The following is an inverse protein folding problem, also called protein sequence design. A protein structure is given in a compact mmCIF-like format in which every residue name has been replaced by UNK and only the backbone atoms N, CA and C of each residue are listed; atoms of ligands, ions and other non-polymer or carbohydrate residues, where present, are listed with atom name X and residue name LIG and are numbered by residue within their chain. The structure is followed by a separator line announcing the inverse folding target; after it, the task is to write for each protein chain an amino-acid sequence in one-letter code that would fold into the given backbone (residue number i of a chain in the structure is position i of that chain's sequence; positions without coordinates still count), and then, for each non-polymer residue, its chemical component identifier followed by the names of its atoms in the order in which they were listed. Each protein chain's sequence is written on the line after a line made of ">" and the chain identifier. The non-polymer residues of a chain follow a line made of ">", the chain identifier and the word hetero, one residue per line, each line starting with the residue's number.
data_IF_923960400836
#
_entry.id   IF_923960400836
#
_cell.length_a   1.000
_cell.length_b   1.000
_cell.length_c   1.000
_cell.angle_alpha   90.00
_cell.angle_beta   90.00
_cell.angle_gamma   90.00
#
_symmetry.space_group_name_H-M   'P 1'
#
loop_
_entity.id
_entity.type
_entity.pdbx_description
1 polymer ?
#
# COMPACT_ATOMS: atom_id res chain seq x y z
N UNK A 1 -14.29 -8.69 25.57
CA UNK A 1 -13.59 -9.31 24.35
C UNK A 1 -13.91 -7.78 23.72
N UNK A 2 -15.29 -6.71 23.21
CA UNK A 2 -15.06 -5.94 22.46
C UNK A 2 -14.91 -4.76 23.75
N UNK A 3 -14.97 -4.83 24.95
CA UNK A 3 -14.81 -3.94 26.15
C UNK A 3 -13.35 -3.75 26.18
N UNK A 4 -12.04 -4.33 25.84
CA UNK A 4 -10.58 -4.71 25.65
C UNK A 4 -10.40 -4.07 25.09
N UNK A 5 -11.01 -4.33 23.59
CA UNK A 5 -10.47 -3.40 22.99
C UNK A 5 -11.00 -1.95 22.47
N UNK A 6 -11.88 -1.45 23.56
CA UNK A 6 -12.57 -0.16 23.39
C UNK A 6 -11.53 0.45 25.07
N UNK A 7 -10.79 -0.39 25.84
CA UNK A 7 -10.00 -0.26 26.90
C UNK A 7 -8.76 -0.06 26.20
N UNK A 8 -8.74 1.52 25.75
CA UNK A 8 -7.25 2.20 24.82
C UNK A 8 -6.53 2.33 25.73
N UNK A 9 -5.33 0.98 25.51
CA UNK A 9 -3.87 1.74 26.04
C UNK A 9 -3.34 2.81 25.34
N UNK A 10 -2.90 3.84 26.24
CA UNK A 10 -2.05 4.85 26.09
C UNK A 10 -0.89 4.73 25.46
N UNK A 11 0.05 5.25 24.24
CA UNK A 11 1.15 5.40 24.05
C UNK A 11 1.76 6.37 25.60
N UNK A 12 3.09 5.41 26.38
CA UNK A 12 3.48 6.08 27.46
C UNK A 12 4.12 7.63 27.15
N UNK A 13 4.21 8.22 28.22
CA UNK A 13 4.59 9.61 27.82
C UNK A 13 5.82 9.62 27.30
N UNK A 14 7.23 8.78 27.97
CA UNK A 14 8.79 8.93 27.27
C UNK A 14 8.85 7.84 25.86
N UNK A 15 7.45 6.96 25.43
CA UNK A 15 7.46 6.47 24.39
C UNK A 15 9.02 6.04 24.17
N UNK A 16 9.09 4.49 24.87
CA UNK A 16 10.83 4.52 24.54
C UNK A 16 10.60 3.46 23.47
N UNK A 17 9.55 3.36 23.46
CA UNK A 17 9.62 2.13 21.95
C UNK A 17 9.68 3.26 20.78
N UNK A 18 9.23 3.93 20.90
CA UNK A 18 8.76 5.33 19.80
C UNK A 18 7.82 4.79 18.65
N UNK A 19 6.84 4.43 19.43
CA UNK A 19 5.33 3.80 18.67
C UNK A 19 4.84 5.22 18.01
N UNK A 20 5.16 6.70 18.58
CA UNK A 20 4.34 7.78 17.69
C UNK A 20 5.36 7.80 16.50
N UNK A 21 6.78 7.92 16.59
CA UNK A 21 7.68 7.96 15.24
C UNK A 21 6.99 6.93 14.37
N UNK A 22 6.50 5.58 14.57
CA UNK A 22 5.92 4.61 14.07
C UNK A 22 4.87 4.96 13.21
N UNK A 23 4.05 5.48 13.78
CA UNK A 23 2.38 5.86 13.80
C UNK A 23 2.52 6.62 12.41
N UNK A 24 3.37 8.16 12.96
CA UNK A 24 3.85 9.45 12.23
C UNK A 24 4.33 8.78 10.95
N UNK A 25 5.49 7.57 10.81
CA UNK A 25 5.77 6.88 9.78
C UNK A 25 4.56 6.36 8.65
N UNK A 26 3.56 5.68 9.42
CA UNK A 26 2.49 4.58 9.13
C UNK A 26 1.51 6.02 8.31
N UNK A 27 0.84 6.87 8.62
CA UNK A 27 0.48 7.63 8.09
C UNK A 27 0.98 8.19 7.26
N UNK A 28 2.07 8.62 7.43
CA UNK A 28 2.37 9.43 5.86
C UNK A 28 2.86 8.32 4.34
N UNK A 29 2.88 6.98 5.21
CA UNK A 29 2.89 5.94 3.98
C UNK A 29 1.45 5.60 3.56
N UNK A 30 0.32 5.51 4.50
CA UNK A 30 -1.27 5.28 4.30
C UNK A 30 -1.31 6.54 2.96
N UNK A 31 -1.16 7.44 3.62
CA UNK A 31 -1.73 8.48 2.78
C UNK A 31 -0.81 8.13 1.12
N UNK A 32 0.27 7.99 0.85
CA UNK A 32 1.04 7.85 -0.06
C UNK A 32 -0.03 6.74 -1.16
N UNK A 33 -0.13 5.78 -0.37
CA UNK A 33 -0.97 4.28 -0.87
C UNK A 33 -2.44 4.83 -1.37
N UNK A 34 -2.83 5.53 -0.50
CA UNK A 34 -4.13 6.36 -1.05
C UNK A 34 -4.24 6.64 -2.61
N UNK A 35 -2.86 7.61 -2.44
CA UNK A 35 -2.63 8.25 -4.22
C UNK A 35 -2.24 7.56 -4.77
N UNK A 36 -1.53 6.19 -4.69
CA UNK A 36 -1.33 5.23 -5.70
C UNK A 36 -2.59 4.45 -6.21
N UNK A 37 -4.03 4.36 -4.87
CA UNK A 37 -5.06 3.63 -5.78
C UNK A 37 -5.95 4.82 -6.54
N UNK A 38 -5.76 6.04 -6.34
CA UNK A 38 -6.23 7.46 -7.18
C UNK A 38 -5.09 7.61 -8.29
N UNK A 39 -4.20 7.28 -8.42
CA UNK A 39 -3.44 7.03 -9.82
C UNK A 39 -3.33 5.97 -10.81
N UNK A 40 -3.55 4.92 -9.95
CA UNK A 40 -3.87 3.54 -10.74
C UNK A 40 -5.31 3.73 -11.52
N UNK A 41 -6.41 4.20 -10.72
CA UNK A 41 -7.35 4.10 -11.15
C UNK A 41 -7.39 4.89 -12.70
N UNK A 42 -7.14 5.96 -12.75
CA UNK A 42 -6.88 7.45 -13.55
C UNK A 42 -6.05 7.01 -14.69
N UNK A 43 -5.04 6.17 -14.09
CA UNK A 43 -4.24 6.28 -15.65
C UNK A 43 -3.31 4.64 -15.85
N UNK A 44 -4.69 3.71 -15.26
CA UNK A 44 -4.01 2.05 -15.66
C UNK A 44 -5.66 1.71 -16.06
N UNK A 45 -6.61 1.71 -14.70
CA UNK A 45 -7.68 0.94 -14.97
C UNK A 45 -8.56 2.30 -15.78
N UNK A 46 -8.90 3.15 -16.29
CA UNK A 46 -9.71 4.34 -17.04
C UNK A 46 -9.27 4.02 -18.31
N UNK A 47 -7.83 3.78 -18.59
CA UNK A 47 -7.05 3.86 -19.55
C UNK A 47 -6.76 1.88 -20.20
N UNK A 48 -7.57 1.07 -19.26
CA UNK A 48 -7.32 0.15 -20.50
C UNK A 48 -8.33 0.03 -21.75
N UNK A 49 -7.07 -0.80 -22.69
CA UNK A 49 -7.76 -1.09 -23.87
C UNK A 49 -8.59 -2.06 -23.64
N UNK A 50 -9.83 -2.17 -25.03
CA UNK A 50 -10.88 -2.82 -25.16
C UNK A 50 -10.60 -4.40 -25.04
N UNK A 51 -10.55 -5.28 -24.23
CA UNK A 51 -10.44 -6.32 -24.14
C UNK A 51 -10.53 -7.19 -25.18
N UNK A 52 -11.63 -6.91 -26.26
CA UNK A 52 -11.99 -7.45 -27.30
C UNK A 52 -10.88 -7.96 -28.25
N UNK A 53 -9.90 -6.99 -28.33
CA UNK A 53 -9.07 -7.29 -29.84
C UNK A 53 -7.33 -6.81 -29.09
N UNK A 54 -6.54 -7.59 -29.15
CA UNK A 54 -5.32 -8.02 -28.87
C UNK A 54 -4.56 -8.86 -28.12
N UNK A 55 -3.58 -8.86 -27.57
CA UNK A 55 -2.84 -10.06 -27.00
C UNK A 55 -3.10 -9.59 -25.27
N UNK A 56 -4.55 -10.23 -25.33
CA UNK A 56 -5.45 -10.62 -24.08
C UNK A 56 -4.64 -11.44 -23.04
N UNK A 57 -3.88 -12.18 -23.35
CA UNK A 57 -3.25 -13.00 -22.20
C UNK A 57 -2.12 -12.58 -21.88
N UNK A 58 -1.77 -11.21 -22.10
CA UNK A 58 -0.89 -10.05 -21.44
C UNK A 58 -1.07 -9.09 -20.23
N UNK A 59 -2.50 -8.56 -21.02
CA UNK A 59 -2.82 -7.57 -20.04
C UNK A 59 -3.66 -8.01 -18.87
N UNK A 60 -4.66 -9.56 -19.23
CA UNK A 60 -5.31 -10.04 -18.42
C UNK A 60 -4.74 -10.50 -17.40
N UNK A 61 -3.71 -11.51 -17.29
CA UNK A 61 -2.41 -11.78 -16.74
C UNK A 61 -1.89 -11.25 -15.88
N UNK A 62 -1.65 -9.66 -16.22
CA UNK A 62 -1.19 -8.62 -15.33
C UNK A 62 -2.24 -8.55 -14.44
N UNK A 63 -3.44 -7.75 -15.19
CA UNK A 63 -4.34 -7.80 -13.72
C UNK A 63 -4.81 -8.81 -13.12
N UNK A 64 -4.67 -9.94 -13.35
CA UNK A 64 -5.06 -10.97 -12.47
C UNK A 64 -4.16 -11.54 -11.53
N UNK A 65 -2.23 -10.93 -11.65
CA UNK A 65 -1.55 -10.82 -10.71
C UNK A 65 -1.59 -9.92 -9.58
N UNK A 66 -2.16 -8.95 -10.27
CA UNK A 66 -1.63 -7.01 -9.33
C UNK A 66 -3.51 -7.45 -8.86
N UNK A 67 -4.42 -7.71 -9.00
CA UNK A 67 -5.72 -7.60 -8.16
C UNK A 67 -5.98 -8.24 -7.10
N UNK A 68 -4.85 -9.75 -6.51
CA UNK A 68 -4.97 -10.16 -5.08
C UNK A 68 -4.24 -9.21 -4.32
N UNK A 69 -3.37 -8.34 -4.48
CA UNK A 69 -2.47 -7.75 -4.03
C UNK A 69 -3.06 -6.15 -3.45
N UNK A 70 -3.43 -5.75 -4.36
CA UNK A 70 -4.79 -4.31 -4.41
C UNK A 70 -5.82 -5.06 -3.60
N UNK A 71 -6.70 -6.26 -3.75
CA UNK A 71 -7.40 -6.50 -2.84
C UNK A 71 -7.26 -6.65 -0.96
N UNK A 72 -6.18 -7.26 -0.94
CA UNK A 72 -4.97 -7.73 0.46
C UNK A 72 -5.18 -6.27 1.27
N UNK A 73 -4.95 -5.29 0.21
CA UNK A 73 -4.06 -3.92 0.91
C UNK A 73 -5.22 -3.50 2.30
N UNK A 74 -6.94 -3.49 1.69
CA UNK A 74 -7.38 -2.76 3.02
C UNK A 74 -7.83 -3.73 4.09
N UNK A 75 -7.19 -4.97 4.08
CA UNK A 75 -7.03 -5.95 4.87
C UNK A 75 -5.91 -6.12 6.14
N UNK A 76 -4.95 -5.62 5.04
CA UNK A 76 -3.46 -4.97 6.08
C UNK A 76 -3.35 -4.28 6.96
N UNK A 77 -4.25 -3.06 6.15
CA UNK A 77 -4.70 -1.77 6.97
C UNK A 77 -5.48 -2.53 7.97
N UNK A 78 -6.37 -2.61 8.06
CA UNK A 78 -6.78 -3.24 9.61
C UNK A 78 -5.86 -4.26 10.34
N UNK A 79 -4.82 -5.00 9.99
CA UNK A 79 -3.80 -5.41 10.45
C UNK A 79 -3.00 -4.73 11.41
N UNK A 80 -2.33 -3.23 10.79
CA UNK A 80 -1.93 -2.47 10.88
C UNK A 80 -2.27 -1.90 12.11
N UNK A 81 -3.80 -1.47 12.20
CA UNK A 81 -4.44 -0.76 13.05
C UNK A 81 -4.57 -1.49 14.37
N UNK A 82 -4.60 -2.78 14.07
CA UNK A 82 -4.91 -3.85 15.42
C UNK A 82 -3.57 -3.61 15.96
N UNK A 83 -2.17 -3.99 15.32
CA UNK A 83 -0.86 -3.91 16.02
C UNK A 83 -0.58 -2.56 16.69
N UNK A 84 -0.78 -1.51 16.29
CA UNK A 84 -1.15 0.03 17.24
C UNK A 84 -1.95 -0.03 18.16
N UNK A 85 -3.31 -0.55 17.96
CA UNK A 85 -4.00 -0.48 19.30
C UNK A 85 -3.48 -1.66 20.29
N UNK A 86 -2.44 -2.32 20.04
CA UNK A 86 -1.98 -3.59 21.44
C UNK A 86 -0.50 -2.81 21.39
N UNK A 87 -0.44 -1.74 21.05
CA UNK A 87 1.33 -1.37 21.40
C UNK A 87 2.26 -2.14 21.57
N UNK A 88 2.29 -3.60 20.31
CA UNK A 88 3.02 -4.50 20.05
C UNK A 88 4.41 -4.06 19.01
N UNK A 89 5.16 -3.03 19.21
CA UNK A 89 6.63 -3.06 18.15
C UNK A 89 6.59 -4.10 17.03
N UNK A 90 6.64 -5.07 17.37
CA UNK A 90 7.37 -6.12 16.28
C UNK A 90 6.26 -6.63 15.22
N UNK A 91 4.87 -6.36 16.02
CA UNK A 91 3.53 -6.94 15.13
C UNK A 91 3.55 -5.59 14.29
N UNK A 92 3.77 -4.29 14.69
CA UNK A 92 3.43 -3.21 14.59
C UNK A 92 4.52 -3.07 12.88
N UNK A 93 5.65 -3.30 13.50
CA UNK A 93 7.03 -2.92 12.45
C UNK A 93 6.51 -4.46 10.98
N UNK A 94 6.35 -5.48 11.34
CA UNK A 94 6.00 -7.02 10.77
C UNK A 94 4.68 -6.68 9.59
N UNK A 95 3.80 -5.63 10.38
CA UNK A 95 2.31 -5.58 9.62
C UNK A 95 2.07 -4.06 8.46
N UNK A 96 3.30 -3.73 9.20
CA UNK A 96 4.09 -2.18 8.31
C UNK A 96 4.33 -2.59 7.19
N UNK A 97 5.30 -3.38 7.27
CA UNK A 97 6.29 -3.73 6.48
C UNK A 97 5.66 -4.59 5.04
N UNK A 98 4.91 -5.45 5.81
CA UNK A 98 3.73 -6.65 4.80
C UNK A 98 3.37 -5.75 3.89
N UNK A 99 2.55 -4.61 4.69
CA UNK A 99 1.36 -3.84 3.77
C UNK A 99 1.70 -3.02 3.23
N UNK A 100 3.08 -2.19 3.13
CA UNK A 100 3.69 -1.45 1.99
C UNK A 100 4.49 -2.41 1.28
N UNK A 101 5.03 -3.28 1.88
CA UNK A 101 5.95 -4.36 0.09
C UNK A 101 4.70 -4.43 -0.91
N UNK A 102 3.37 -4.70 -0.44
CA UNK A 102 2.08 -5.56 -0.72
C UNK A 102 2.10 -3.78 -2.06
N UNK A 103 1.47 -2.74 -1.91
CA UNK A 103 1.62 -1.58 -2.18
C UNK A 103 2.88 -1.28 -2.99
N UNK A 104 4.26 -1.26 -2.57
CA UNK A 104 5.32 -1.46 -3.66
C UNK A 104 5.16 -2.02 -4.58
N UNK A 105 4.62 -3.14 -4.42
CA UNK A 105 4.79 -4.53 -5.64
C UNK A 105 3.73 -3.86 -6.57
N UNK A 106 2.23 -4.13 -6.16
CA UNK A 106 1.35 -3.54 -7.05
C UNK A 106 1.52 -2.09 -7.52
N UNK A 107 2.56 -1.01 -7.00
CA UNK A 107 2.69 -0.28 -8.22
C UNK A 107 3.90 -0.48 -9.23
N UNK A 108 4.84 -1.09 -8.77
CA UNK A 108 5.54 -2.13 -9.95
C UNK A 108 4.86 -2.76 -11.07
N UNK A 109 3.90 -3.51 -10.71
CA UNK A 109 3.03 -4.10 -11.63
C UNK A 109 2.51 -3.43 -12.12
N UNK A 110 2.07 -2.41 -11.97
CA UNK A 110 1.10 -1.19 -13.00
C UNK A 110 2.05 -0.30 -13.51
N UNK A 111 3.24 -0.06 -13.18
CA UNK A 111 4.45 0.93 -13.78
C UNK A 111 4.16 1.51 -15.15
N UNK A 112 4.61 0.56 -15.97
CA UNK A 112 4.34 0.68 -17.50
C UNK A 112 3.30 0.51 -17.63
N UNK A 113 3.06 1.76 -19.10
CA UNK A 113 1.27 1.51 -19.15
C UNK A 113 0.71 0.26 -19.96
N UNK A 114 -0.52 0.25 -20.59
CA UNK A 114 -0.75 -0.97 -21.30
C UNK A 114 -0.31 -0.83 -22.95
N UNK A 115 0.33 0.30 -23.22
CA UNK A 115 1.04 0.60 -24.19
C UNK A 115 1.70 1.55 -24.56
N UNK A 116 2.66 1.23 -25.11
CA UNK A 116 4.35 1.76 -24.87
C UNK A 116 5.01 1.37 -23.74
N UNK A 117 5.91 2.42 -23.89
CA UNK A 117 7.36 2.43 -22.46
C UNK A 117 6.90 3.26 -21.48
N UNK A 118 6.73 4.39 -21.31
CA UNK A 118 6.63 5.22 -20.09
C UNK A 118 5.46 6.29 -20.18
N UNK A 119 5.27 6.76 -19.05
CA UNK A 119 4.26 7.94 -19.56
C UNK A 119 4.44 8.50 -17.51
N UNK A 120 4.00 9.44 -17.66
CA UNK A 120 4.12 10.75 -16.20
C UNK A 120 3.13 9.91 -15.00
N UNK A 121 3.11 9.04 -15.40
CA UNK A 121 2.66 8.05 -13.69
C UNK A 121 3.74 6.92 -13.72
N UNK A 122 4.72 6.50 -14.75
CA UNK A 122 5.69 5.55 -14.90
C UNK A 122 6.38 6.46 -13.70
N UNK A 123 6.63 7.50 -13.93
CA UNK A 123 7.79 8.69 -13.23
C UNK A 123 7.40 8.92 -11.69
N UNK A 124 6.00 8.79 -11.62
CA UNK A 124 5.24 8.75 -10.14
C UNK A 124 5.66 7.87 -9.49
N UNK A 125 5.67 6.60 -10.21
CA UNK A 125 5.17 5.37 -9.06
C UNK A 125 7.27 5.15 -9.18
N UNK A 126 8.36 6.06 -9.51
CA UNK A 126 9.15 6.13 -9.50
C UNK A 126 9.74 6.90 -8.10
N UNK A 127 8.97 7.92 -7.78
CA UNK A 127 8.80 8.86 -6.61
C UNK A 127 8.04 8.24 -5.89
N UNK A 128 6.86 7.77 -5.91
CA UNK A 128 6.43 6.82 -5.01
C UNK A 128 6.95 5.54 -4.40
N UNK A 129 7.71 5.35 -5.03
CA UNK A 129 8.26 3.33 -4.74
C UNK A 129 9.64 4.22 -3.54
N UNK A 130 10.48 5.34 -3.87
CA UNK A 130 11.04 6.13 -2.95
C UNK A 130 10.52 6.99 -1.54
N UNK A 131 9.27 7.26 -1.41
CA UNK A 131 8.56 7.44 -0.77
C UNK A 131 7.78 6.73 0.45
N UNK A 132 7.67 5.60 -0.25
CA UNK A 132 6.76 4.15 0.28
C UNK A 132 7.65 2.97 1.00
N UNK A 133 9.29 2.93 0.72
CA UNK A 133 10.53 2.55 1.50
C UNK A 133 10.40 3.00 2.77
N UNK A 134 10.89 2.06 4.01
CA UNK A 134 11.55 2.23 5.82
C UNK A 134 12.39 4.19 5.42
N UNK A 135 12.21 4.91 5.89
CA UNK A 135 13.21 6.24 6.19
C UNK A 135 14.56 5.24 7.00
N UNK A 136 15.68 5.47 6.25
CA UNK A 136 16.72 4.76 6.71
C UNK A 136 16.46 5.67 8.21
#
# INVERSE_FOLDING_TARGET
>A
MIDDLMTSQRIPRDDPDRIRERLDSCLKRLRLTTLLYSAIIQRRLKTLPPLTTGPLTSIARRLDQVYPLLKSLPHRFGEVACAFYDLDTDAIDKAMDSCFFDAFAAAEMLKIPWTGTQDKFTDWVDKFQVGIKKPD
#
